data_IF_364285647523
#
_entry.id   IF_364285647523
#
_cell.length_a   1.000
_cell.length_b   1.000
_cell.length_c   1.000
_cell.angle_alpha   90.00
_cell.angle_beta   90.00
_cell.angle_gamma   90.00
#
_symmetry.space_group_name_H-M   'P 1'
#
loop_
_entity.id
_entity.type
_entity.pdbx_description
1 polymer ?
#
# COMPACT_ATOMS: atom_id res chain seq x y z
N UNK A 1 11.85 4.37 15.25
CA UNK A 1 11.12 3.52 15.23
C UNK A 1 9.78 4.35 14.43
N UNK A 2 9.94 5.05 13.34
CA UNK A 2 8.92 5.41 12.68
C UNK A 2 7.69 4.56 11.78
N UNK A 3 6.47 4.14 12.43
CA UNK A 3 5.94 2.76 11.48
C UNK A 3 5.40 3.76 10.21
N UNK A 4 6.09 3.16 8.91
CA UNK A 4 6.09 3.73 7.53
C UNK A 4 4.47 2.68 7.24
N UNK A 5 3.20 3.32 8.19
CA UNK A 5 2.34 2.88 7.61
C UNK A 5 2.27 4.24 6.37
N UNK A 6 1.90 3.53 5.24
CA UNK A 6 1.94 3.70 3.63
C UNK A 6 0.38 4.78 3.96
N UNK A 7 0.61 5.91 4.11
CA UNK A 7 -0.54 6.53 3.51
C UNK A 7 -2.05 6.22 2.81
N UNK A 8 -1.34 5.79 1.74
CA UNK A 8 -2.34 4.82 0.99
C UNK A 8 -2.99 4.01 1.08
N UNK A 9 -2.39 2.96 1.99
CA UNK A 9 -2.87 1.92 2.54
C UNK A 9 -4.46 2.37 3.58
N UNK A 10 -4.01 3.07 4.52
CA UNK A 10 -4.72 3.57 5.56
C UNK A 10 -5.89 4.84 5.24
N UNK A 11 -5.43 5.53 3.88
CA UNK A 11 -6.92 5.94 2.64
C UNK A 11 -7.18 4.85 2.59
N UNK A 12 -7.05 3.63 1.93
CA UNK A 12 -8.04 2.88 0.93
C UNK A 12 -8.43 2.09 2.20
N UNK A 13 -8.10 1.80 3.32
CA UNK A 13 -9.28 0.92 4.29
C UNK A 13 -10.51 2.00 4.67
N UNK A 14 -9.83 3.30 5.46
CA UNK A 14 -11.06 4.10 5.59
C UNK A 14 -12.12 4.57 4.49
N UNK A 15 -11.67 4.54 3.24
CA UNK A 15 -12.64 4.43 2.17
C UNK A 15 -13.65 3.14 1.97
N UNK A 16 -13.18 2.11 2.24
CA UNK A 16 -13.64 0.42 2.48
C UNK A 16 -14.05 0.93 3.08
N UNK A 17 -14.38 1.15 4.21
CA UNK A 17 -15.13 1.59 5.79
C UNK A 17 -16.23 2.53 5.19
N UNK A 18 -15.94 3.38 5.22
CA UNK A 18 -16.99 4.60 4.83
C UNK A 18 -17.96 4.00 3.88
N UNK A 19 -17.37 3.51 2.46
CA UNK A 19 -18.03 3.03 1.36
C UNK A 19 -19.01 1.80 1.66
N UNK A 20 -18.73 0.66 2.72
CA UNK A 20 -19.72 -0.10 2.96
C UNK A 20 -20.84 0.65 3.91
N UNK A 21 -20.51 1.53 4.71
CA UNK A 21 -21.29 1.99 5.56
C UNK A 21 -22.67 3.50 5.01
N UNK A 22 -22.15 3.37 3.82
CA UNK A 22 -22.74 4.58 3.20
C UNK A 22 -24.08 3.66 2.65
N UNK A 23 -24.46 2.81 2.48
CA UNK A 23 -25.52 2.35 2.11
C UNK A 23 -26.30 1.58 3.19
N UNK A 24 -25.96 1.74 4.51
CA UNK A 24 -26.82 1.68 5.77
C UNK A 24 -27.38 2.80 6.33
N UNK A 25 -26.69 4.28 5.94
CA UNK A 25 -27.02 5.62 6.09
C UNK A 25 -28.38 5.92 5.47
N UNK A 26 -28.12 5.72 4.13
CA UNK A 26 -28.64 6.43 3.18
C UNK A 26 -29.87 6.01 2.53
N UNK A 27 -29.47 4.68 2.76
CA UNK A 27 -30.82 3.55 2.26
C UNK A 27 -30.31 3.36 0.73
N UNK A 28 -31.56 3.67 -0.09
CA UNK A 28 -31.42 2.96 -1.62
C UNK A 28 -30.83 3.86 -2.59
N UNK A 29 -30.43 5.16 -2.28
CA UNK A 29 -29.49 5.65 -2.97
C UNK A 29 -28.32 5.54 -2.52
N UNK A 30 -27.83 5.10 -1.22
CA UNK A 30 -26.60 5.29 -1.00
C UNK A 30 -25.60 3.92 -1.54
N UNK A 31 -26.54 2.91 -2.17
CA UNK A 31 -26.33 1.81 -2.76
C UNK A 31 -25.41 1.74 -4.08
N UNK A 32 -25.52 2.57 -4.72
CA UNK A 32 -24.92 3.20 -5.72
C UNK A 32 -23.55 3.46 -5.53
N UNK A 33 -23.50 4.85 -4.59
CA UNK A 33 -22.94 5.50 -4.33
C UNK A 33 -21.75 4.93 -3.25
N UNK A 34 -22.18 4.06 -2.74
CA UNK A 34 -21.58 3.53 -1.19
C UNK A 34 -20.47 2.06 -2.42
N UNK A 35 -21.39 1.56 -3.14
CA UNK A 35 -20.21 0.53 -3.58
C UNK A 35 -19.59 0.91 -4.83
N UNK A 36 -19.45 2.06 -5.79
CA UNK A 36 -18.78 2.64 -5.89
C UNK A 36 -17.11 2.84 -5.35
N UNK A 37 -17.76 4.02 -3.98
CA UNK A 37 -16.45 4.24 -2.59
C UNK A 37 -15.92 3.31 -2.31
N UNK A 38 -16.52 1.81 -2.17
CA UNK A 38 -15.67 0.82 -1.38
C UNK A 38 -15.19 -0.13 -2.52
N UNK A 39 -15.49 0.11 -3.72
CA UNK A 39 -14.59 -0.66 -4.88
C UNK A 39 -13.42 0.34 -4.82
N UNK A 40 -13.08 1.33 -4.89
CA UNK A 40 -12.37 2.75 -5.15
C UNK A 40 -11.48 2.49 -3.87
N UNK A 41 -12.07 2.64 -3.10
CA UNK A 41 -11.06 2.03 -1.57
C UNK A 41 -10.20 1.13 -1.49
N UNK A 42 -11.08 -0.17 -2.27
CA UNK A 42 -10.02 -1.43 -2.22
C UNK A 42 -9.02 -1.35 -3.25
N UNK A 43 -9.34 -0.56 -4.32
CA UNK A 43 -7.82 -0.41 -5.60
C UNK A 43 -6.95 0.66 -4.70
N UNK A 44 -7.15 1.54 -4.03
CA UNK A 44 -6.27 2.48 -3.31
C UNK A 44 -5.84 1.68 -1.96
N UNK A 45 -6.32 0.71 -1.46
CA UNK A 45 -5.69 -0.17 -0.05
C UNK A 45 -4.86 -0.88 -0.95
N UNK A 46 -4.98 -1.68 -1.91
CA UNK A 46 -4.37 -2.64 -3.00
C UNK A 46 -3.10 -1.75 -3.13
N UNK A 47 -2.71 -1.00 -3.76
CA UNK A 47 -2.20 -0.04 -4.52
C UNK A 47 -1.41 0.22 -2.71
N UNK A 48 -1.73 0.29 -1.73
CA UNK A 48 -1.07 0.75 -0.66
C UNK A 48 -0.08 -0.26 -0.58
N UNK A 49 -0.68 -1.17 -0.27
CA UNK A 49 -0.09 -2.95 -0.13
C UNK A 49 1.01 -2.79 -1.14
N UNK A 50 0.91 -2.78 -2.60
CA UNK A 50 1.77 -3.57 -3.59
C UNK A 50 2.47 -2.57 -3.16
N UNK A 51 2.75 -1.10 -3.35
CA UNK A 51 4.13 0.04 -2.87
C UNK A 51 4.98 -0.59 -2.06
N UNK A 52 4.41 -1.17 -0.61
CA UNK A 52 5.13 -1.08 0.58
C UNK A 52 5.91 -2.58 0.06
N UNK A 53 5.66 -3.74 -0.44
CA UNK A 53 5.93 -4.73 -1.34
C UNK A 53 7.29 -4.04 -1.83
N UNK A 54 6.76 -3.47 -2.80
CA UNK A 54 7.80 -3.06 -4.27
C UNK A 54 9.17 -2.70 -3.36
N UNK A 55 8.40 -1.14 -2.54
CA UNK A 55 9.77 -1.01 -1.42
C UNK A 55 10.44 -1.50 -0.64
N UNK A 56 10.31 -2.53 -0.07
CA UNK A 56 10.51 -3.76 0.55
C UNK A 56 11.65 -4.30 -0.37
N UNK A 57 11.49 -5.30 -1.58
CA UNK A 57 12.11 -5.99 -2.09
C UNK A 57 13.34 -4.83 -2.67
N UNK A 58 13.13 -3.76 -3.31
CA UNK A 58 14.04 -2.34 -3.75
C UNK A 58 14.89 -2.34 -2.37
N UNK A 59 14.70 -2.09 -1.44
CA UNK A 59 15.86 -1.91 -0.17
C UNK A 59 16.72 -3.18 -0.16
N UNK A 60 15.79 -4.84 -0.07
CA UNK A 60 17.04 -5.82 -0.14
C UNK A 60 17.56 -5.79 -1.42
N UNK A 61 17.32 -5.27 -2.14
CA UNK A 61 18.46 -5.60 -3.50
C UNK A 61 19.28 -4.52 -3.84
N UNK A 62 19.37 -3.26 -3.02
CA UNK A 62 19.85 -2.52 -2.94
C UNK A 62 21.01 -2.63 -2.00
N UNK A 63 20.36 -3.36 -0.95
CA UNK A 63 21.45 -4.14 0.60
C UNK A 63 22.49 -5.00 -0.50
N UNK A 64 21.87 -6.07 -1.22
CA UNK A 64 22.46 -6.97 -2.06
C UNK A 64 23.80 -6.48 -3.35
N UNK A 65 22.91 -5.31 -4.02
CA UNK A 65 23.97 -4.93 -4.45
C UNK A 65 25.08 -3.99 -3.80
N UNK A 66 25.10 -3.51 -2.41
CA UNK A 66 26.20 -2.80 -1.77
C UNK A 66 27.13 -3.96 -1.25
N UNK A 67 26.30 -5.39 -0.68
CA UNK A 67 27.07 -6.16 -0.73
C UNK A 67 28.00 -6.96 -1.44
N UNK A 68 27.43 -7.20 -2.82
CA UNK A 68 28.09 -7.68 -3.66
C UNK A 68 29.68 -6.73 -4.26
N UNK A 69 29.25 -5.38 -4.37
CA UNK A 69 30.32 -4.12 -4.15
C UNK A 69 31.24 -4.12 -3.11
N UNK A 70 30.81 -4.19 -1.87
CA UNK A 70 32.21 -4.90 -0.71
C UNK A 70 32.56 -6.02 -1.12
N UNK A 71 32.40 -6.50 -1.66
CA UNK A 71 32.96 -8.29 -1.46
C UNK A 71 33.76 -8.09 -2.66
N UNK A 72 33.66 -6.89 -3.80
CA UNK A 72 34.35 -7.05 -5.26
C UNK A 72 35.83 -5.98 -4.62
N UNK A 73 35.56 -5.29 -3.74
CA UNK A 73 36.75 -4.19 -3.45
C UNK A 73 37.49 -4.89 -2.37
N UNK A 74 37.11 -6.23 -2.10
CA UNK A 74 37.83 -6.87 -0.98
C UNK A 74 38.49 -8.02 -1.63
N UNK A 75 38.32 -8.06 -3.15
CA UNK A 75 38.94 -9.07 -3.99
C UNK A 75 40.03 -8.71 -5.02
N UNK A 76 39.42 -7.26 -5.05
CA UNK A 76 40.80 -6.59 -6.30
C UNK A 76 41.58 -5.48 -5.43
N UNK A 77 41.98 -6.46 -3.90
CA UNK A 77 43.21 -5.20 -2.88
C UNK A 77 44.23 -6.52 -2.54
#
# INVERSE_FOLDING_TARGET
>A
MRGDYDTLEAVGAVLVGIGLAIPFIAGGAGLAFGSLLFVMGLIVWKMGETRRKLMKELESLKKEVELLKASRDITDG
#
